data_IF_120632859050
#
_entry.id   IF_120632859050
#
_cell.length_a   1.000
_cell.length_b   1.000
_cell.length_c   1.000
_cell.angle_alpha   90.00
_cell.angle_beta   90.00
_cell.angle_gamma   90.00
#
_symmetry.space_group_name_H-M   'P 1'
#
loop_
_entity.id
_entity.type
_entity.pdbx_description
1 polymer ?
#
# COMPACT_ATOMS: atom_id res chain seq x y z
N UNK A 1 -22.50 -2.33 31.39
CA UNK A 1 -23.31 -2.73 29.59
C UNK A 1 -22.78 -3.74 29.54
N UNK A 2 -23.13 -4.92 29.20
CA UNK A 2 -22.40 -6.09 28.43
C UNK A 2 -21.86 -5.80 27.43
N UNK A 3 -20.71 -6.21 26.60
CA UNK A 3 -19.88 -6.38 25.56
C UNK A 3 -20.62 -7.51 24.79
N UNK A 4 -21.01 -7.48 23.69
CA UNK A 4 -21.29 -8.35 22.85
C UNK A 4 -19.63 -8.99 22.24
N UNK A 5 -19.40 -9.83 22.73
CA UNK A 5 -18.17 -10.93 22.35
C UNK A 5 -18.01 -12.17 21.83
N UNK A 6 -17.74 -11.45 20.15
CA UNK A 6 -17.81 -12.36 18.79
C UNK A 6 -16.35 -12.67 18.64
N UNK A 7 -16.18 -14.15 18.89
CA UNK A 7 -14.85 -14.72 18.66
C UNK A 7 -14.68 -14.95 17.13
N UNK A 8 -12.84 -14.35 16.59
CA UNK A 8 -13.25 -14.77 15.23
C UNK A 8 -11.93 -15.77 15.25
N UNK A 9 -11.48 -16.59 14.30
CA UNK A 9 -10.53 -17.20 14.57
C UNK A 9 -9.89 -17.13 12.83
N UNK A 10 -8.44 -16.85 12.93
CA UNK A 10 -7.82 -16.39 11.83
C UNK A 10 -6.07 -16.98 11.70
N UNK A 11 -5.41 -16.84 10.94
CA UNK A 11 -4.12 -17.14 10.82
C UNK A 11 -3.43 -16.21 11.06
N UNK A 12 -3.73 -15.24 10.53
CA UNK A 12 -3.29 -13.46 10.13
C UNK A 12 -4.53 -12.49 10.21
N UNK A 13 -4.02 -11.62 12.14
CA UNK A 13 -4.71 -10.30 11.82
C UNK A 13 -3.63 -9.20 11.57
N UNK A 14 -4.52 -8.43 10.66
CA UNK A 14 -4.13 -6.98 10.37
C UNK A 14 -4.32 -5.97 10.63
N UNK A 15 -3.96 -5.16 11.76
CA UNK A 15 -4.44 -3.88 12.16
C UNK A 15 -4.35 -2.78 11.52
N UNK A 16 -5.80 -2.86 11.17
CA UNK A 16 -4.78 -1.08 9.65
C UNK A 16 -5.32 -1.53 8.57
N UNK A 17 -6.04 -1.15 7.99
CA UNK A 17 -6.58 -1.04 6.66
C UNK A 17 -5.78 0.12 5.45
N UNK A 18 -4.52 0.65 6.19
CA UNK A 18 -3.85 1.22 4.87
C UNK A 18 -3.27 0.64 3.62
N UNK A 19 -1.97 0.83 2.77
CA UNK A 19 -1.65 0.64 1.99
C UNK A 19 -0.78 -0.70 2.56
N UNK A 20 -0.15 -0.32 3.65
CA UNK A 20 0.62 -1.91 3.84
C UNK A 20 0.02 -2.78 4.31
N UNK A 21 -1.04 -2.27 5.54
CA UNK A 21 -2.25 -3.72 5.70
C UNK A 21 -3.08 -4.45 4.79
N UNK A 22 -3.21 -3.51 3.65
CA UNK A 22 -3.67 -4.16 2.39
C UNK A 22 -2.55 -5.20 1.84
N UNK A 23 -2.25 -4.47 1.63
CA UNK A 23 -0.96 -5.76 0.97
C UNK A 23 -0.37 -6.71 1.67
N UNK A 24 0.09 -6.41 2.65
CA UNK A 24 0.34 -7.69 3.72
C UNK A 24 -0.78 -8.22 3.78
N UNK A 25 -2.17 -8.22 3.96
CA UNK A 25 -3.71 -8.91 3.63
C UNK A 25 -3.13 -9.67 2.27
N UNK A 26 -3.31 -8.78 1.43
CA UNK A 26 -2.85 -9.91 -0.16
C UNK A 26 -1.68 -10.77 -0.30
N UNK A 27 -0.57 -10.50 0.30
CA UNK A 27 0.51 -11.46 0.44
C UNK A 27 -0.08 -12.48 1.12
N UNK A 28 -0.63 -12.01 2.44
CA UNK A 28 -0.65 -13.46 3.28
C UNK A 28 -1.62 -14.51 2.26
N UNK A 29 -2.58 -13.85 2.51
CA UNK A 29 -3.98 -14.83 1.54
C UNK A 29 -3.06 -15.43 0.03
N UNK A 30 -2.78 -15.12 -0.71
CA UNK A 30 -1.97 -15.50 -1.57
C UNK A 30 -1.27 -16.86 -1.30
N UNK A 31 -0.86 -16.60 -0.02
CA UNK A 31 0.18 -18.06 0.07
C UNK A 31 -0.50 -18.67 1.27
N UNK A 32 -1.92 -18.77 1.16
CA UNK A 32 -2.89 -19.65 1.66
C UNK A 32 -3.68 -19.50 3.29
N UNK A 33 -3.24 -17.93 3.59
CA UNK A 33 -4.08 -17.90 5.21
C UNK A 33 -5.07 -17.34 5.13
N UNK A 34 -6.17 -17.99 6.17
CA UNK A 34 -6.93 -17.21 6.32
C UNK A 34 -6.80 -15.76 7.30
N UNK A 35 -6.74 -14.81 6.74
CA UNK A 35 -6.51 -13.13 6.88
C UNK A 35 -7.78 -12.57 7.58
N UNK A 36 -7.86 -11.93 8.42
CA UNK A 36 -8.63 -10.48 8.77
C UNK A 36 -8.07 -9.84 8.71
N UNK A 37 -8.41 -8.33 8.40
CA UNK A 37 -8.16 -7.36 8.64
C UNK A 37 -8.97 -6.25 9.51
N UNK A 38 -8.43 -5.81 10.70
CA UNK A 38 -9.46 -4.87 11.64
C UNK A 38 -9.02 -3.20 11.23
N UNK A 39 -10.13 -2.75 10.32
CA UNK A 39 -10.20 -1.36 10.32
C UNK A 39 -11.19 -0.63 11.05
N UNK A 40 -10.40 0.80 11.80
CA UNK A 40 -11.08 1.05 12.72
C UNK A 40 -12.33 2.51 11.88
N UNK A 41 -12.18 2.64 10.22
CA UNK A 41 -13.50 3.23 9.85
C UNK A 41 -13.18 2.53 8.27
N UNK A 42 -12.56 3.10 7.45
CA UNK A 42 -13.05 2.18 5.95
C UNK A 42 -11.59 1.98 5.15
N UNK A 43 -11.73 0.98 4.66
CA UNK A 43 -10.43 0.70 3.84
C UNK A 43 -10.00 1.22 2.35
N UNK A 44 -11.68 1.57 1.79
CA UNK A 44 -10.89 2.20 1.01
C UNK A 44 -10.50 3.91 1.20
N UNK A 45 -10.63 4.59 2.36
CA UNK A 45 -9.96 6.01 2.69
C UNK A 45 -9.20 6.29 3.71
N UNK A 46 -9.06 4.74 4.45
CA UNK A 46 -7.46 4.83 5.54
C UNK A 46 -6.31 5.07 4.97
N UNK A 47 -5.65 5.52 6.22
CA UNK A 47 -3.84 5.52 5.92
C UNK A 47 -3.60 7.06 5.08
N UNK A 48 -2.28 7.34 5.45
CA UNK A 48 -1.75 8.08 4.20
C UNK A 48 -2.06 8.06 3.17
N UNK A 49 -2.30 6.76 2.10
CA UNK A 49 -2.36 6.83 0.72
C UNK A 49 -4.11 7.03 0.80
N UNK A 50 -4.97 7.31 1.26
CA UNK A 50 -6.10 7.61 1.28
C UNK A 50 -7.03 8.41 -0.13
N UNK A 51 -5.76 9.10 -0.42
CA UNK A 51 -6.35 10.71 -1.14
C UNK A 51 -5.43 10.40 -2.37
N UNK A 52 -4.82 9.27 -2.69
CA UNK A 52 -3.95 9.05 -3.63
C UNK A 52 -2.72 9.68 -3.67
N UNK A 53 -1.45 9.08 -4.57
CA UNK A 53 -0.35 8.92 -4.48
C UNK A 53 0.44 9.58 -5.68
N UNK A 54 0.74 10.12 -5.91
CA UNK A 54 1.52 10.17 -7.52
C UNK A 54 2.75 9.85 -7.82
N UNK A 55 3.73 9.54 -6.73
CA UNK A 55 5.16 8.65 -6.65
C UNK A 55 5.24 7.90 -6.55
N UNK A 56 6.17 7.19 -6.75
CA UNK A 56 6.54 5.64 -6.11
C UNK A 56 8.11 5.30 -6.07
N UNK A 57 8.48 5.54 -4.93
CA UNK A 57 10.25 5.39 -4.92
C UNK A 57 10.30 3.67 -5.58
N UNK A 58 10.88 3.68 -6.73
CA UNK A 58 11.38 2.12 -7.83
C UNK A 58 12.25 2.33 -8.57
N UNK A 59 13.19 0.94 -8.65
CA UNK A 59 13.84 1.13 -9.06
C UNK A 59 13.71 -0.12 -10.57
N UNK A 60 13.41 0.35 -11.55
CA UNK A 60 13.54 -0.27 -12.92
C UNK A 60 14.72 -0.69 -13.94
N UNK A 61 15.18 -2.07 -13.72
CA UNK A 61 16.21 -2.01 -14.94
C UNK A 61 16.28 -1.58 -16.32
N UNK A 62 15.16 -1.75 -16.63
CA UNK A 62 14.79 -1.17 -18.35
C UNK A 62 15.26 0.70 -18.51
N UNK A 63 15.14 1.46 -17.28
CA UNK A 63 14.77 2.35 -17.18
C UNK A 63 16.45 2.90 -16.61
N UNK A 64 16.70 2.76 -15.33
CA UNK A 64 18.11 2.66 -14.44
C UNK A 64 19.61 2.04 -14.75
N UNK A 65 18.92 0.56 -15.66
CA UNK A 65 20.04 0.08 -15.66
C UNK A 65 19.93 -1.32 -14.79
N UNK A 66 21.37 -2.13 -15.14
CA UNK A 66 21.28 -2.99 -14.21
C UNK A 66 22.21 -3.26 -12.84
N UNK A 67 22.64 -2.06 -12.79
CA UNK A 67 23.15 -1.97 -11.57
C UNK A 67 22.53 -0.69 -10.63
N UNK A 68 21.97 -1.13 -9.26
CA UNK A 68 21.09 -0.81 -8.44
C UNK A 68 21.69 0.14 -7.78
N UNK A 69 23.29 0.10 -7.52
CA UNK A 69 24.10 0.92 -6.92
C UNK A 69 23.79 2.35 -6.56
N UNK A 70 23.44 3.37 -7.92
CA UNK A 70 23.17 4.67 -7.97
C UNK A 70 21.53 4.92 -7.43
N UNK A 71 20.71 3.77 -7.43
CA UNK A 71 19.45 4.30 -6.76
C UNK A 71 19.54 4.46 -5.65
N UNK A 72 20.47 2.72 -5.43
CA UNK A 72 20.46 2.97 -4.05
C UNK A 72 21.11 3.95 -2.80
N UNK A 73 21.84 4.57 -3.48
CA UNK A 73 22.70 5.39 -2.87
C UNK A 73 21.89 6.79 -2.81
N UNK A 74 21.28 7.32 -4.01
CA UNK A 74 20.25 8.43 -4.19
C UNK A 74 19.22 8.20 -3.13
N UNK A 75 18.62 7.16 -2.46
CA UNK A 75 17.53 6.72 -2.15
C UNK A 75 18.06 7.07 -0.80
N UNK A 76 18.97 6.63 -0.01
CA UNK A 76 19.52 6.72 1.15
C UNK A 76 19.95 8.04 1.62
N UNK A 77 20.85 8.80 0.62
CA UNK A 77 21.71 10.08 1.22
C UNK A 77 20.26 10.89 0.75
N UNK A 78 19.30 11.32 -0.14
CA UNK A 78 18.51 12.41 -0.69
C UNK A 78 17.55 12.35 -0.08
N UNK A 79 16.69 11.63 0.42
CA UNK A 79 15.59 11.61 1.18
C UNK A 79 15.83 11.40 2.96
N UNK A 80 16.86 10.47 2.88
CA UNK A 80 16.62 10.03 4.46
C UNK A 80 17.76 10.60 5.02
N UNK A 81 18.55 11.33 4.95
CA UNK A 81 19.85 11.91 5.36
C UNK A 81 20.52 11.22 5.99
N UNK A 82 20.79 9.95 5.64
CA UNK A 82 21.39 8.43 6.39
C UNK A 82 21.16 7.99 7.50
N UNK A 83 20.29 8.02 7.95
CA UNK A 83 19.67 7.67 8.94
C UNK A 83 18.48 5.95 8.74
N UNK A 84 18.80 5.61 7.27
CA UNK A 84 17.79 4.75 6.41
C UNK A 84 19.18 3.29 7.00
N UNK A 85 18.69 2.19 7.13
CA UNK A 85 19.08 0.71 7.05
C UNK A 85 19.41 0.62 5.61
N UNK A 86 20.62 0.80 5.30
CA UNK A 86 20.78 0.11 3.27
C UNK A 86 20.55 -0.98 3.55
N UNK A 87 20.47 -2.35 3.95
CA UNK A 87 20.07 -3.51 3.53
C UNK A 87 18.67 -3.61 3.72
N UNK A 88 17.83 -2.70 3.94
CA UNK A 88 16.28 -2.78 4.15
C UNK A 88 15.70 -1.71 2.46
N UNK A 89 16.53 -0.77 2.73
CA UNK A 89 16.58 0.22 1.31
C UNK A 89 16.67 -0.75 0.11
N UNK A 90 17.79 -1.78 0.11
CA UNK A 90 18.16 -2.58 -1.15
C UNK A 90 17.10 -3.53 -1.11
N UNK A 91 16.59 -4.14 -0.05
CA UNK A 91 15.59 -5.22 -0.12
C UNK A 91 14.26 -4.56 -1.09
N UNK A 92 14.18 -3.32 -0.34
CA UNK A 92 12.85 -2.47 -0.94
C UNK A 92 13.05 -2.39 -2.31
N UNK A 93 14.02 -2.01 -2.52
CA UNK A 93 14.06 -1.74 -4.25
C UNK A 93 13.94 -2.71 -5.02
N UNK A 94 14.58 -4.10 -4.73
CA UNK A 94 15.10 -4.90 -5.19
C UNK A 94 13.63 -5.73 -5.46
N UNK A 95 12.80 -5.80 -4.67
CA UNK A 95 11.21 -6.03 -4.63
C UNK A 95 10.19 -5.18 -4.92
N UNK A 96 10.40 -3.38 -5.16
CA UNK A 96 9.11 -2.31 -5.43
C UNK A 96 9.09 -2.99 -6.80
N UNK A 97 9.74 -2.57 -8.16
CA UNK A 97 9.15 -3.02 -9.30
C UNK A 97 8.00 -4.36 -9.53
N UNK A 98 8.02 -5.14 -8.80
CA UNK A 98 7.05 -6.17 -8.89
C UNK A 98 6.03 -6.10 -8.19
N UNK A 99 5.83 -5.06 -7.13
CA UNK A 99 4.92 -4.14 -6.50
C UNK A 99 4.01 -3.63 -7.57
N UNK A 100 4.66 -2.54 -8.49
CA UNK A 100 4.69 -1.65 -9.30
C UNK A 100 3.80 -2.61 -10.31
N UNK A 101 4.63 -3.72 -10.75
CA UNK A 101 3.79 -4.84 -11.64
C UNK A 101 2.26 -5.26 -11.12
N UNK A 102 2.15 -5.84 -10.42
CA UNK A 102 1.31 -5.61 -9.72
C UNK A 102 -0.12 -4.86 -10.03
N UNK A 103 0.26 -3.94 -8.81
CA UNK A 103 -0.55 -2.25 -9.06
C UNK A 103 -1.01 -2.41 -10.29
N UNK A 104 -0.46 -2.14 -11.38
CA UNK A 104 -0.99 -1.79 -13.14
C UNK A 104 -0.86 -3.30 -13.15
N UNK A 105 -1.31 -4.11 -13.13
CA UNK A 105 -2.01 -5.65 -13.39
C UNK A 105 -3.92 -5.42 -12.84
N UNK A 106 -3.51 -4.92 -11.71
CA UNK A 106 -5.06 -4.53 -10.69
C UNK A 106 -5.69 -3.58 -11.20
N UNK A 107 -5.19 -2.46 -12.26
CA UNK A 107 -5.78 -1.61 -12.55
C UNK A 107 -5.57 0.26 -12.31
N UNK A 108 -4.30 0.60 -11.29
CA UNK A 108 -3.94 1.56 -11.20
C UNK A 108 -2.80 2.28 -11.67
N UNK A 109 -3.41 2.95 -12.79
CA UNK A 109 -2.30 3.00 -14.06
C UNK A 109 -1.22 3.56 -13.06
N UNK A 110 0.16 2.91 -13.54
CA UNK A 110 1.61 2.64 -12.84
C UNK A 110 2.18 3.59 -14.44
N UNK A 111 1.54 3.81 -15.30
CA UNK A 111 2.18 4.01 -16.98
C UNK A 111 1.15 5.49 -17.63
N UNK A 112 0.81 6.13 -16.53
CA UNK A 112 -0.35 7.13 -17.03
C UNK A 112 -0.05 8.05 -18.53
N UNK A 113 1.38 7.74 -18.88
CA UNK A 113 1.91 8.53 -20.39
C UNK A 113 2.32 7.47 -20.76
N UNK A 114 1.98 6.29 -21.01
CA UNK A 114 2.15 4.62 -21.65
C UNK A 114 3.48 4.60 -21.69
N UNK A 115 4.41 4.91 -20.64
CA UNK A 115 5.61 4.44 -20.21
C UNK A 115 5.93 4.42 -18.86
N UNK A 116 7.31 4.04 -18.32
CA UNK A 116 7.45 4.28 -17.01
C UNK A 116 8.32 5.81 -16.49
N UNK A 117 7.35 6.80 -16.61
CA UNK A 117 8.12 8.31 -16.01
C UNK A 117 8.60 8.37 -14.97
N UNK A 118 9.79 8.86 -14.97
CA UNK A 118 10.57 9.52 -14.08
C UNK A 118 10.73 10.95 -13.91
N UNK A 119 9.99 11.65 -14.45
CA UNK A 119 9.98 12.75 -14.87
C UNK A 119 9.93 13.58 -13.75
N UNK A 120 9.81 13.44 -12.22
CA UNK A 120 9.34 13.83 -11.35
C UNK A 120 10.92 14.50 -10.59
N UNK A 121 10.39 14.89 -9.08
CA UNK A 121 11.55 15.71 -8.16
C UNK A 121 12.61 14.60 -8.24
N UNK A 122 13.90 15.30 -8.64
CA UNK A 122 15.34 14.51 -8.97
C UNK A 122 16.66 16.17 -8.65
N UNK A 123 17.38 16.26 -7.82
CA UNK A 123 18.25 16.86 -7.95
C UNK A 123 19.38 17.46 -9.29
N UNK A 124 19.80 18.43 -10.03
CA UNK A 124 20.38 18.14 -11.47
C UNK A 124 21.57 17.07 -11.51
N UNK A 125 21.30 16.35 -12.05
CA UNK A 125 23.01 15.39 -12.03
C UNK A 125 22.89 14.14 -11.56
N UNK A 126 21.75 13.93 -10.47
CA UNK A 126 21.53 12.93 -9.45
C UNK A 126 20.33 11.71 -10.45
N UNK A 127 20.27 9.98 -10.26
CA UNK A 127 19.41 9.79 -10.83
C UNK A 127 18.32 10.38 -10.23
N UNK A 128 16.72 9.77 -11.02
CA UNK A 128 15.89 10.03 -11.17
C UNK A 128 14.95 8.66 -10.11
N UNK A 129 14.88 8.76 -9.32
CA UNK A 129 14.38 7.73 -8.57
C UNK A 129 12.70 7.41 -8.15
N UNK A 130 11.78 8.55 -8.42
CA UNK A 130 10.77 8.65 -8.00
C UNK A 130 9.68 8.64 -9.60
N UNK A 131 8.69 6.95 -9.57
CA UNK A 131 8.18 6.79 -10.63
C UNK A 131 6.58 7.52 -10.63
N UNK A 132 6.65 7.96 -11.43
CA UNK A 132 4.89 8.94 -11.40
C UNK A 132 3.79 7.73 -12.34
N UNK A 133 2.60 8.27 -11.22
CA UNK A 133 1.60 7.03 -11.54
C UNK A 133 0.46 7.69 -11.17
N UNK A 134 -1.01 7.36 -11.28
CA UNK A 134 -2.19 7.88 -11.10
C UNK A 134 -2.67 7.22 -10.29
N UNK A 135 -2.49 7.83 -8.82
CA UNK A 135 -2.79 6.71 -7.20
C UNK A 135 -4.35 6.93 -7.12
N UNK A 136 -4.85 8.03 -8.08
CA UNK A 136 -6.49 8.30 -7.02
C UNK A 136 -7.13 7.05 -7.16
N UNK A 137 -7.61 6.13 -7.72
CA UNK A 137 -7.80 4.88 -7.19
C UNK A 137 -7.49 3.65 -6.74
N UNK A 138 -6.32 4.09 -6.15
CA UNK A 138 -4.86 3.07 -5.31
C UNK A 138 -6.06 2.58 -4.20
N UNK A 139 -6.44 2.93 -3.37
CA UNK A 139 -7.17 2.63 -1.88
C UNK A 139 -8.17 1.35 -2.24
N UNK A 140 -9.22 2.22 -3.68
CA UNK A 140 -10.15 1.46 -3.48
C UNK A 140 -10.32 -0.19 -4.37
N UNK A 141 -9.17 -0.19 -5.48
CA UNK A 141 -8.51 -1.47 -5.92
C UNK A 141 -7.84 -2.24 -5.62
N UNK A 142 -6.80 -1.70 -4.09
CA UNK A 142 -5.86 -2.66 -2.95
C UNK A 142 -7.28 -3.29 -2.33
N UNK A 143 -8.39 -2.19 -2.03
CA UNK A 143 -9.63 -3.32 -1.37
C UNK A 143 -10.16 -4.35 -1.54
N UNK A 144 -10.44 -3.76 -3.15
CA UNK A 144 -11.31 -5.12 -3.94
C UNK A 144 -10.06 -6.37 -4.05
N UNK A 145 -9.27 -6.12 -4.38
CA UNK A 145 -8.01 -6.71 -4.49
C UNK A 145 -7.74 -8.16 -3.02
N UNK A 146 -7.71 -7.04 -2.03
CA UNK A 146 -7.74 -7.79 -0.25
C UNK A 146 -9.45 -8.52 -0.33
N UNK A 147 -10.14 -7.87 -0.87
CA UNK A 147 -11.39 -8.78 -0.59
C UNK A 147 -11.74 -10.18 -1.34
N UNK A 148 -11.02 -9.97 -3.15
CA UNK A 148 -10.43 -10.85 -3.45
C UNK A 148 -9.94 -12.45 -3.00
N UNK A 149 -8.72 -11.82 -2.44
CA UNK A 149 -8.19 -12.57 -1.91
C UNK A 149 -8.17 -13.15 -0.71
N UNK A 150 -9.26 -12.61 0.08
CA UNK A 150 -9.55 -12.58 1.46
C UNK A 150 -10.59 -13.49 1.65
N UNK A 151 -11.16 -12.97 0.65
CA UNK A 151 -12.80 -13.92 -0.13
C UNK A 151 -12.91 -15.31 -0.16
N UNK A 152 -12.28 -15.16 -0.32
CA UNK A 152 -12.37 -16.85 -0.39
C UNK A 152 -13.15 -17.54 0.16
N UNK A 153 -13.42 -16.67 1.51
CA UNK A 153 -15.04 -17.92 1.61
C UNK A 153 -16.16 -16.66 1.81
N UNK A 154 -16.56 -16.46 1.42
CA UNK A 154 -17.82 -15.88 1.12
C UNK A 154 -18.99 -16.68 1.62
N UNK A 155 -18.86 -16.71 3.37
CA UNK A 155 -19.85 -17.41 3.61
C UNK A 155 -20.62 -16.38 5.33
N UNK A 156 -20.74 -15.04 4.81
CA UNK A 156 -20.87 -14.28 6.35
C UNK A 156 -21.00 -12.94 5.60
N UNK A 157 -22.65 -12.72 6.45
CA UNK A 157 -23.61 -11.37 5.74
C UNK A 157 -22.48 -10.25 6.23
N UNK A 158 -22.56 -9.33 5.24
CA UNK A 158 -22.02 -8.19 5.66
C UNK A 158 -22.86 -7.44 6.48
N UNK A 159 -22.04 -7.86 8.01
CA UNK A 159 -23.13 -6.68 8.43
C UNK A 159 -22.40 -5.41 8.99
N UNK A 160 -22.87 -4.74 8.15
CA UNK A 160 -22.48 -3.28 8.10
C UNK A 160 -23.27 -2.97 9.73
N UNK A 161 -22.41 -3.21 10.94
CA UNK A 161 -23.00 -2.29 11.98
C UNK A 161 -22.73 -1.02 12.68
N UNK A 162 -24.39 -0.42 11.78
CA UNK A 162 -24.28 1.17 12.18
C UNK A 162 -24.21 1.00 13.41
N UNK A 163 -23.29 1.83 13.90
CA UNK A 163 -22.91 1.92 15.20
C UNK A 163 -22.84 3.50 15.07
N UNK A 164 -24.03 4.66 15.11
CA UNK A 164 -24.39 6.37 15.62
C UNK A 164 -24.53 6.21 17.30
N UNK A 165 -23.13 6.52 17.34
CA UNK A 165 -22.43 7.15 18.67
C UNK A 165 -22.69 8.61 18.04
N UNK A 166 -23.32 9.49 17.88
CA UNK A 166 -23.48 10.90 18.20
C UNK A 166 -22.24 11.62 19.60
N UNK A 167 -21.45 11.95 19.35
CA UNK A 167 -20.76 12.79 20.67
C UNK A 167 -21.54 14.23 20.40
N UNK A 168 -22.67 14.26 21.68
CA UNK A 168 -22.69 15.07 21.80
C UNK A 168 -21.49 15.87 22.58
N UNK A 169 -20.92 16.89 22.20
CA UNK A 169 -20.15 18.01 22.90
C UNK A 169 -20.67 19.01 23.42
N UNK A 170 -21.14 19.17 24.42
CA UNK A 170 -21.56 20.66 25.02
C UNK A 170 -20.54 21.37 25.21
N UNK A 171 -20.38 22.32 25.29
CA UNK A 171 -19.62 23.51 25.34
C UNK A 171 -19.88 24.44 26.65
N UNK A 172 -19.12 24.80 27.51
CA UNK A 172 -19.54 25.36 28.88
C UNK A 172 -18.38 25.95 28.55
#
# INVERSE_FOLDING_TARGET
>A
MEVDKNTITTDLLVAGGGIAGLMAAISAADQGLNVLVAEKANTKRSGSGATGNDHFCCYIPEVHGNDIGPILWEDLHSLHGDFQDPSLALLFLEQTFDRVKDWDSWGISMKPRGFWDFSGHAYPGRPRIFLKYAGYNQKGVLTAQAKKXXXXEEGGEDQQSHGRHGCDCKRR
#
